data_IF_242565917507
#
_entry.id   IF_242565917507
#
_cell.length_a   1.000
_cell.length_b   1.000
_cell.length_c   1.000
_cell.angle_alpha   90.00
_cell.angle_beta   90.00
_cell.angle_gamma   90.00
#
_symmetry.space_group_name_H-M   'P 1'
#
loop_
_entity.id
_entity.type
_entity.pdbx_description
1 polymer ?
#
# COMPACT_ATOMS: atom_id res chain seq x y z
N UNK A 1 -0.47 2.03 15.65
CA UNK A 1 0.15 2.54 15.70
C UNK A 1 -0.61 3.45 14.65
N UNK A 2 -0.63 5.10 14.68
CA UNK A 2 -1.54 5.50 13.29
C UNK A 2 -0.68 6.78 12.63
N UNK A 3 -0.61 7.04 11.44
CA UNK A 3 0.10 7.64 10.84
C UNK A 3 -1.50 9.06 9.64
N UNK A 4 -0.94 9.88 10.30
CA UNK A 4 -2.01 10.81 9.25
C UNK A 4 -0.80 11.34 8.41
N UNK A 5 -1.35 11.21 6.57
CA UNK A 5 0.26 11.43 5.94
C UNK A 5 -0.53 12.31 4.74
N UNK A 6 0.14 12.72 4.23
CA UNK A 6 -0.55 13.80 2.48
C UNK A 6 0.48 13.00 1.67
N UNK A 7 0.02 12.11 0.73
CA UNK A 7 0.45 11.45 -0.15
C UNK A 7 0.82 12.09 -1.52
N UNK A 8 1.62 12.14 -2.35
CA UNK A 8 1.28 12.98 -3.63
C UNK A 8 1.11 11.47 -4.36
N UNK A 9 -0.14 11.56 -5.35
CA UNK A 9 -0.95 10.56 -6.13
C UNK A 9 0.21 10.37 -7.10
N UNK A 10 0.12 9.12 -7.12
CA UNK A 10 1.06 8.54 -8.56
C UNK A 10 0.06 8.04 -9.50
N UNK A 11 0.79 7.89 -11.18
CA UNK A 11 0.39 7.02 -11.74
C UNK A 11 0.73 5.74 -11.25
N UNK A 12 -0.05 4.23 -11.67
CA UNK A 12 0.12 3.13 -11.70
C UNK A 12 1.72 2.80 -11.85
N UNK A 13 2.48 2.93 -13.02
CA UNK A 13 3.69 2.77 -13.44
C UNK A 13 4.86 3.51 -11.95
N UNK A 14 4.46 4.23 -11.74
CA UNK A 14 5.44 5.24 -10.65
C UNK A 14 5.24 4.57 -9.71
N UNK A 15 4.21 4.00 -8.77
CA UNK A 15 3.86 3.51 -7.97
C UNK A 15 4.34 2.21 -7.75
N UNK A 16 5.44 1.69 -6.10
CA UNK A 16 5.47 0.73 -5.95
C UNK A 16 4.81 -0.53 -5.18
N UNK A 17 5.33 -1.11 -5.82
CA UNK A 17 4.65 -2.79 -4.53
C UNK A 17 5.46 -3.03 -3.54
N UNK A 18 4.59 -2.75 -2.39
CA UNK A 18 5.31 -2.89 -1.36
C UNK A 18 5.27 -4.20 -0.14
N UNK A 19 5.59 -4.86 0.97
CA UNK A 19 5.08 -5.73 1.78
C UNK A 19 5.46 -5.43 3.36
N UNK A 20 4.51 -6.16 4.28
CA UNK A 20 5.52 -5.81 5.13
C UNK A 20 5.05 -7.84 5.98
N UNK A 21 5.88 -7.72 7.11
CA UNK A 21 6.27 -9.15 7.79
C UNK A 21 5.66 -9.50 8.84
N UNK A 22 5.82 -8.25 9.71
CA UNK A 22 5.01 -7.90 11.02
C UNK A 22 3.70 -7.22 11.56
N UNK A 23 3.45 -6.61 10.43
CA UNK A 23 2.27 -5.37 10.47
C UNK A 23 1.55 -5.80 9.58
N UNK A 24 0.30 -5.45 9.82
CA UNK A 24 -1.21 -5.28 9.20
C UNK A 24 -1.36 -3.92 9.25
N UNK A 25 -1.29 -3.30 7.75
CA UNK A 25 -1.66 -1.99 7.42
C UNK A 25 -3.46 -1.71 7.12
N UNK A 26 -3.83 -0.91 7.60
CA UNK A 26 -5.38 -0.26 7.62
C UNK A 26 -5.18 0.45 6.98
N UNK A 27 -5.14 1.27 5.52
CA UNK A 27 -5.12 2.31 4.51
C UNK A 27 -7.03 3.11 4.58
N UNK A 28 -6.99 4.09 5.06
CA UNK A 28 -7.98 5.11 4.67
C UNK A 28 -7.81 6.39 3.85
N UNK A 29 -8.35 6.53 2.87
CA UNK A 29 -8.13 7.50 2.06
C UNK A 29 -9.12 8.73 2.85
N UNK A 30 -8.74 10.22 3.16
CA UNK A 30 -9.78 10.89 4.27
C UNK A 30 -10.08 11.80 2.62
N UNK A 31 -9.57 12.66 2.07
CA UNK A 31 -10.02 13.44 1.10
C UNK A 31 -11.02 13.41 -0.52
N UNK A 32 -10.10 12.23 -0.92
CA UNK A 32 -9.86 11.60 -2.34
C UNK A 32 -10.08 10.10 -2.51
N UNK A 33 -10.61 9.96 -3.51
CA UNK A 33 -10.32 7.94 -3.54
C UNK A 33 -8.66 8.25 -3.77
N UNK A 34 -8.43 6.87 -3.61
CA UNK A 34 -7.16 6.34 -3.84
C UNK A 34 -6.98 4.77 -4.18
N UNK A 35 -6.10 4.34 -5.12
CA UNK A 35 -6.05 3.10 -5.84
C UNK A 35 -5.15 2.25 -5.62
N UNK A 36 -5.34 1.14 -4.94
CA UNK A 36 -4.37 0.34 -4.68
C UNK A 36 -4.06 -1.02 -5.59
N UNK A 37 -2.75 -1.01 -6.20
CA UNK A 37 -2.51 -2.06 -6.70
C UNK A 37 -2.39 -3.24 -5.26
N UNK A 38 -2.48 -4.43 -6.20
CA UNK A 38 -2.94 -5.65 -5.13
C UNK A 38 -1.99 -6.89 -6.40
N UNK A 39 -1.19 -7.58 -5.14
CA UNK A 39 -0.88 -8.90 -5.40
C UNK A 39 -0.24 -9.95 -4.57
N UNK A 40 -0.63 -10.92 -4.23
CA UNK A 40 -0.51 -11.96 -3.25
C UNK A 40 1.47 -12.02 -3.25
N UNK A 41 1.89 -11.79 -2.29
CA UNK A 41 3.26 -12.12 -2.65
C UNK A 41 4.31 -13.57 -2.50
N UNK A 42 3.24 -14.18 -2.57
CA UNK A 42 3.44 -15.46 -3.48
C UNK A 42 3.73 -15.50 -4.41
N UNK A 43 3.06 -14.68 -5.25
CA UNK A 43 3.50 -14.62 -6.98
C UNK A 43 4.34 -13.48 -7.47
N UNK A 44 4.91 -12.86 -6.30
CA UNK A 44 5.84 -11.67 -6.63
C UNK A 44 7.33 -12.63 -6.19
N UNK A 45 8.29 -11.93 -6.89
CA UNK A 45 9.80 -12.02 -6.83
C UNK A 45 10.72 -12.02 -5.66
N UNK A 46 11.41 -12.90 -5.35
CA UNK A 46 12.44 -12.83 -4.30
C UNK A 46 13.17 -11.39 -4.30
N UNK A 47 12.75 -10.38 -3.10
CA UNK A 47 13.38 -9.29 -3.18
C UNK A 47 14.08 -9.38 -1.58
N UNK A 48 15.31 -8.37 -1.46
CA UNK A 48 15.42 -8.55 -0.02
C UNK A 48 14.42 -7.73 1.30
N UNK A 49 14.36 -8.21 2.23
CA UNK A 49 13.37 -7.45 2.99
C UNK A 49 14.18 -6.71 3.77
N UNK A 50 13.87 -5.51 4.44
CA UNK A 50 14.18 -4.46 4.98
C UNK A 50 13.81 -4.80 6.67
N UNK A 51 14.42 -5.28 7.36
CA UNK A 51 13.84 -5.52 8.72
C UNK A 51 13.78 -4.51 9.78
N UNK A 52 14.73 -3.28 9.43
CA UNK A 52 14.38 -1.94 10.07
C UNK A 52 13.20 -1.24 9.66
N UNK A 53 13.11 -1.22 9.01
CA UNK A 53 11.72 -0.24 8.09
C UNK A 53 10.51 -1.79 8.36
N UNK A 54 10.61 -2.80 8.31
CA UNK A 54 9.20 -4.25 8.13
C UNK A 54 8.85 -4.10 6.80
N UNK A 55 9.75 -3.82 5.68
CA UNK A 55 9.18 -3.46 4.11
C UNK A 55 10.12 -4.46 3.53
N UNK A 56 9.28 -4.85 2.37
CA UNK A 56 9.73 -5.21 0.69
C UNK A 56 9.63 -4.08 -0.10
N UNK A 57 10.35 -3.87 -1.06
CA UNK A 57 9.98 -2.98 -2.21
C UNK A 57 10.10 -3.94 -3.35
N UNK A 58 8.81 -3.85 -4.05
CA UNK A 58 9.16 -4.39 -5.62
C UNK A 58 8.95 -3.29 -6.78
N UNK A 59 10.13 -2.52 -6.66
CA UNK A 59 9.97 -1.73 -7.76
C UNK A 59 10.03 -2.60 -9.48
N UNK A 60 9.29 -2.21 -9.95
CA UNK A 60 8.95 -2.43 -12.34
C UNK A 60 8.36 -3.62 -11.73
N UNK A 61 7.58 -4.36 -10.60
CA UNK A 61 6.58 -5.24 -11.01
C UNK A 61 5.13 -4.19 -11.20
N UNK A 62 4.32 -5.10 -12.05
CA UNK A 62 3.23 -4.76 -12.32
C UNK A 62 2.18 -5.45 -11.15
N UNK A 63 0.89 -5.28 -10.96
CA UNK A 63 0.04 -5.68 -10.17
C UNK A 63 -0.89 -5.91 -10.48
N UNK A 64 -1.59 -7.22 -10.17
CA UNK A 64 -1.97 -8.72 -10.56
C UNK A 64 -3.77 -7.48 -10.50
N UNK A 65 -3.94 -6.75 -9.48
CA UNK A 65 -5.35 -6.19 -9.95
C UNK A 65 -5.61 -5.09 -9.12
N UNK A 66 -6.40 -3.93 -9.36
CA UNK A 66 -6.48 -2.43 -8.90
C UNK A 66 -7.73 -2.85 -8.22
N UNK A 67 -7.73 -1.80 -6.72
CA UNK A 67 -9.25 -1.58 -6.19
C UNK A 67 -9.18 -0.17 -5.98
N UNK A 68 -10.04 0.62 -5.53
CA UNK A 68 -10.03 2.12 -5.39
C UNK A 68 -10.73 1.76 -4.05
N UNK A 69 -10.56 2.90 -3.10
CA UNK A 69 -11.48 2.86 -1.91
C UNK A 69 -11.46 4.68 -2.49
N UNK A 70 -13.25 5.00 -1.98
CA UNK A 70 -13.24 6.21 -1.72
C UNK A 70 -13.09 6.66 -0.55
N UNK A 71 -13.25 8.17 -0.22
CA UNK A 71 -12.97 8.81 1.25
C UNK A 71 -14.12 8.11 2.33
N UNK A 72 -13.56 7.51 3.48
CA UNK A 72 -14.81 6.74 4.15
C UNK A 72 -14.62 5.01 4.03
N UNK A 73 -13.97 4.83 2.94
CA UNK A 73 -13.72 3.25 2.68
C UNK A 73 -12.12 3.00 3.31
N UNK A 74 -12.06 1.81 3.46
CA UNK A 74 -10.61 1.44 3.48
C UNK A 74 -9.95 0.23 3.44
N UNK A 75 -8.50 -0.40 3.26
CA UNK A 75 -8.82 -1.45 2.66
C UNK A 75 -7.14 -2.07 3.92
N UNK A 76 -7.93 -3.33 4.10
CA UNK A 76 -6.80 -4.37 5.12
C UNK A 76 -5.55 -4.43 4.38
N UNK A 77 -4.31 -4.58 4.32
CA UNK A 77 -3.03 -5.69 3.86
C UNK A 77 -2.42 -6.45 5.24
N UNK A 78 -2.44 -7.31 4.75
CA UNK A 78 -1.95 -8.90 5.84
C UNK A 78 -0.77 -8.61 5.55
N UNK A 79 0.16 -9.55 6.00
CA UNK A 79 1.62 -9.38 5.89
C UNK A 79 1.70 -10.37 4.37
N UNK A 80 0.82 -11.32 4.00
CA UNK A 80 0.75 -11.97 2.29
C UNK A 80 -0.03 -11.03 1.60
N UNK A 81 -0.37 -9.82 1.72
CA UNK A 81 -0.76 -9.19 1.12
C UNK A 81 0.49 -7.93 0.44
N UNK A 82 1.04 -8.12 -0.96
CA UNK A 82 1.60 -7.23 -1.73
C UNK A 82 0.84 -5.93 -2.00
N UNK A 83 0.60 -5.07 -2.03
CA UNK A 83 0.30 -3.76 -2.36
C UNK A 83 0.61 -2.37 -2.42
N UNK A 84 0.02 -2.02 -3.26
CA UNK A 84 0.84 -0.64 -4.17
C UNK A 84 0.02 1.02 -4.14
N UNK A 85 0.48 1.74 -2.82
CA UNK A 85 -0.34 2.37 -2.51
C UNK A 85 0.25 3.65 -3.61
N UNK A 86 -0.94 4.53 -3.04
CA UNK A 86 -0.83 6.19 -3.51
C UNK A 86 -1.30 6.58 -4.86
N UNK A 87 -1.90 5.60 -5.94
CA UNK A 87 -2.33 5.12 -6.86
C UNK A 87 -3.14 6.33 -6.74
N UNK A 88 -3.27 7.90 -7.78
CA UNK A 88 -4.39 8.69 -8.01
C UNK A 88 -3.71 10.15 -8.46
N UNK A 89 -4.61 11.05 -7.95
CA UNK A 89 -4.67 12.21 -8.58
C UNK A 89 -4.30 13.35 -7.32
N UNK A 90 -3.11 14.48 -7.38
CA UNK A 90 -3.44 15.31 -6.17
C UNK A 90 -2.96 14.88 -4.87
N UNK A 91 -2.85 15.32 -3.94
CA UNK A 91 -2.89 15.11 -2.40
C UNK A 91 -3.90 14.44 -2.09
N UNK A 92 -3.31 13.31 -1.25
CA UNK A 92 -4.09 12.37 -1.25
C UNK A 92 -4.12 12.53 0.50
N UNK A 93 -4.90 12.89 1.22
CA UNK A 93 -4.71 12.96 2.65
C UNK A 93 -5.37 11.21 2.78
N UNK A 94 -4.56 10.89 4.21
CA UNK A 94 -4.75 9.48 4.04
C UNK A 94 -3.89 9.26 6.08
N UNK A 95 -4.98 8.48 6.52
CA UNK A 95 -4.85 7.56 7.87
C UNK A 95 -4.46 6.26 7.58
N UNK A 96 -3.23 5.99 7.80
CA UNK A 96 -2.78 4.79 7.87
C UNK A 96 -2.76 3.83 9.35
N UNK A 97 -3.46 2.68 9.84
CA UNK A 97 -2.90 2.59 11.34
C UNK A 97 -2.02 1.20 10.90
N UNK A 98 -1.31 0.91 11.67
CA UNK A 98 -0.43 -0.09 11.63
C UNK A 98 -0.54 -0.97 12.74
N UNK A 99 -0.95 -2.45 13.07
CA UNK A 99 -1.40 -3.40 13.78
C UNK A 99 -0.46 -4.24 13.99
N UNK A 100 -0.13 -4.49 14.90
CA UNK A 100 1.08 -6.21 15.03
C UNK A 100 0.00 -7.62 14.14
N UNK A 101 0.41 -8.11 13.51
CA UNK A 101 0.50 -8.71 12.86
C UNK A 101 0.11 -10.17 14.01
#
# INVERSE_FOLDING_TARGET
>A
FVNIAVAHGKTEEEATIEAHRQMIDIQIPLNTEETYGYSPVKDLPEVEYNEAKDCTLYPGVKAQTLVTCKPGQFAIFFPQDGHQPCIGKGDIHKAIFKVKA
#
